data_IF_747519920252
#
_entry.id   IF_747519920252
#
_cell.length_a   1.000
_cell.length_b   1.000
_cell.length_c   1.000
_cell.angle_alpha   90.00
_cell.angle_beta   90.00
_cell.angle_gamma   90.00
#
_symmetry.space_group_name_H-M   'P 1'
#
loop_
_entity.id
_entity.type
_entity.pdbx_description
1 polymer ?
#
# COMPACT_ATOMS: atom_id res chain seq x y z
N UNK A 1 6.91 3.07 -12.38
CA UNK A 1 6.91 2.97 -10.74
C UNK A 1 8.10 1.69 -10.07
N UNK A 2 8.73 2.64 -9.00
CA UNK A 2 10.09 1.69 -8.74
C UNK A 2 10.08 0.59 -7.52
N UNK A 3 9.07 1.40 -6.59
CA UNK A 3 9.20 0.74 -5.12
C UNK A 3 7.53 0.09 -4.96
N UNK A 4 7.38 -0.91 -4.27
CA UNK A 4 6.25 -1.91 -4.02
C UNK A 4 6.53 -2.13 -2.03
N UNK A 5 5.39 -1.88 -1.33
CA UNK A 5 5.14 -2.23 -0.38
C UNK A 5 5.72 -3.65 0.16
N UNK A 6 6.63 -3.59 1.21
CA UNK A 6 7.31 -5.02 1.44
C UNK A 6 8.68 -4.58 0.61
N UNK A 7 9.04 -4.05 -0.20
CA UNK A 7 10.57 -3.97 -0.87
C UNK A 7 11.50 -2.79 0.15
N UNK A 8 12.40 -3.51 -0.43
CA UNK A 8 14.11 -2.75 0.24
C UNK A 8 14.35 -1.84 -0.42
N UNK A 9 15.01 -0.47 -0.02
CA UNK A 9 15.17 0.14 -0.99
C UNK A 9 16.36 1.17 0.12
N UNK A 10 16.67 2.32 -0.92
CA UNK A 10 18.09 2.67 -0.30
C UNK A 10 17.90 4.53 -0.98
N UNK A 11 17.79 5.42 0.44
CA UNK A 11 17.08 6.75 0.01
C UNK A 11 18.31 7.36 -0.92
N UNK A 12 17.90 7.78 -1.74
CA UNK A 12 19.08 8.31 -3.02
C UNK A 12 19.08 10.18 -2.73
N UNK A 13 18.39 10.66 -2.55
CA UNK A 13 18.26 12.05 -2.09
C UNK A 13 17.11 12.14 -0.66
N UNK A 14 17.69 13.15 0.30
CA UNK A 14 17.26 13.67 1.39
C UNK A 14 17.00 14.82 1.89
N UNK A 15 15.72 15.76 2.09
CA UNK A 15 16.37 17.24 2.88
C UNK A 15 17.43 16.83 4.10
N UNK A 16 17.09 16.09 4.90
CA UNK A 16 18.95 15.90 5.48
C UNK A 16 19.53 14.81 5.17
N UNK A 17 20.87 15.24 4.80
CA UNK A 17 21.49 14.53 3.74
C UNK A 17 22.23 13.63 4.46
N UNK A 18 22.05 13.26 6.02
CA UNK A 18 22.44 12.23 6.89
C UNK A 18 21.63 10.83 6.78
N UNK A 19 20.60 11.36 6.20
CA UNK A 19 19.44 9.84 5.96
C UNK A 19 19.85 9.57 4.40
N UNK A 20 20.79 9.68 3.66
CA UNK A 20 21.10 9.83 2.21
C UNK A 20 21.92 8.50 2.21
N UNK A 21 22.29 7.77 1.52
CA UNK A 21 22.39 6.00 1.54
C UNK A 21 21.76 4.80 3.03
N UNK A 22 20.92 5.51 3.31
CA UNK A 22 20.35 4.60 4.34
C UNK A 22 19.22 3.35 4.06
N UNK A 23 19.67 2.23 4.04
CA UNK A 23 18.93 1.21 3.68
C UNK A 23 17.62 1.34 4.61
N UNK A 24 16.20 1.49 4.10
CA UNK A 24 14.57 1.29 4.31
C UNK A 24 14.20 0.24 4.02
N UNK A 25 13.01 -0.14 4.31
CA UNK A 25 12.00 -1.33 4.37
C UNK A 25 11.13 -0.59 3.65
N UNK A 26 10.32 -0.33 2.56
CA UNK A 26 8.69 0.26 2.35
C UNK A 26 7.86 -0.33 2.96
N UNK A 27 6.81 0.21 3.74
CA UNK A 27 5.79 -0.34 4.78
C UNK A 27 4.76 -0.10 3.70
N UNK A 28 4.06 1.11 3.34
CA UNK A 28 2.83 1.50 3.01
C UNK A 28 2.85 2.64 2.14
N UNK A 29 1.78 3.13 1.63
CA UNK A 29 1.76 4.89 1.23
C UNK A 29 1.02 5.26 2.08
N UNK A 30 1.86 6.54 2.47
CA UNK A 30 1.49 7.82 2.94
C UNK A 30 0.21 7.87 3.65
N UNK A 31 -0.46 8.26 4.59
CA UNK A 31 -1.95 8.56 5.02
C UNK A 31 -2.37 9.68 5.56
N UNK A 32 -3.46 10.29 5.32
CA UNK A 32 -3.69 11.92 5.86
C UNK A 32 -3.34 11.46 7.78
N UNK A 33 -3.50 10.22 7.94
CA UNK A 33 -3.56 10.20 9.60
C UNK A 33 -1.81 10.00 10.33
N UNK A 34 -1.32 10.15 9.50
CA UNK A 34 0.05 9.81 10.37
C UNK A 34 0.46 11.40 10.64
N UNK A 35 1.62 11.01 11.84
CA UNK A 35 2.28 11.89 12.74
C UNK A 35 3.27 12.71 12.00
N UNK A 36 4.10 12.05 11.17
CA UNK A 36 5.05 12.23 10.26
C UNK A 36 4.29 12.50 8.92
N UNK A 37 4.25 13.47 7.79
CA UNK A 37 3.62 13.83 6.78
C UNK A 37 4.16 14.85 6.52
N UNK A 38 4.37 14.53 4.52
CA UNK A 38 4.96 15.59 4.00
C UNK A 38 3.81 15.71 2.49
N UNK A 39 3.75 16.88 2.07
CA UNK A 39 3.34 17.23 0.68
C UNK A 39 4.13 16.71 -0.41
N UNK A 40 3.64 16.14 -1.23
CA UNK A 40 4.80 16.32 -2.77
C UNK A 40 3.63 15.50 -3.68
N UNK A 41 4.28 16.13 -5.10
CA UNK A 41 3.31 15.67 -5.77
C UNK A 41 3.64 14.26 -6.66
N UNK A 42 3.56 13.17 -5.69
CA UNK A 42 3.98 11.86 -6.21
C UNK A 42 3.25 10.83 -4.60
N UNK A 43 3.73 9.84 -5.27
CA UNK A 43 3.70 8.54 -4.15
C UNK A 43 4.70 9.31 -3.01
N UNK A 44 3.99 9.14 -2.16
CA UNK A 44 5.25 8.74 -0.63
C UNK A 44 4.43 7.69 0.52
N UNK A 45 5.63 7.36 0.35
CA UNK A 45 6.37 5.93 1.10
C UNK A 45 6.31 6.06 2.65
N UNK A 46 5.58 5.56 3.74
CA UNK A 46 6.04 5.49 4.74
C UNK A 46 7.20 4.13 4.98
N UNK A 47 8.51 4.48 5.41
CA UNK A 47 9.48 3.11 5.33
C UNK A 47 9.70 3.27 7.22
N UNK A 48 10.49 2.02 7.09
CA UNK A 48 11.32 1.69 8.29
C UNK A 48 12.84 1.66 7.61
N UNK A 49 13.76 2.04 8.98
CA UNK A 49 15.03 2.03 8.32
C UNK A 49 15.45 1.04 10.22
N UNK A 50 16.54 0.47 9.92
CA UNK A 50 17.05 -0.34 11.17
C UNK A 50 17.64 0.85 12.23
N UNK A 51 18.48 2.29 11.44
CA UNK A 51 19.03 3.21 12.28
C UNK A 51 17.94 4.36 12.33
N UNK A 52 18.05 5.22 12.96
CA UNK A 52 17.54 6.58 13.33
C UNK A 52 17.24 7.45 12.27
N UNK A 53 16.19 7.57 11.56
CA UNK A 53 16.42 8.65 10.61
C UNK A 53 15.68 10.91 11.19
N UNK A 54 16.72 11.14 10.71
CA UNK A 54 16.45 12.68 11.00
C UNK A 54 15.45 13.71 9.93
N UNK A 55 14.03 14.05 10.82
CA UNK A 55 13.32 14.44 10.06
C UNK A 55 12.68 15.97 10.77
N UNK A 56 13.13 16.95 9.86
CA UNK A 56 12.43 18.30 10.04
C UNK A 56 11.11 18.47 9.48
N UNK A 57 10.67 18.78 10.21
CA UNK A 57 8.53 18.71 10.17
C UNK A 57 8.38 20.30 11.23
N UNK A 58 7.80 20.67 10.51
CA UNK A 58 6.73 22.04 11.26
C UNK A 58 7.69 22.68 11.84
N UNK A 59 9.37 22.50 11.47
CA UNK A 59 10.26 23.41 12.51
C UNK A 59 10.41 22.82 13.98
N UNK A 60 9.89 21.50 14.11
CA UNK A 60 10.80 20.71 15.02
C UNK A 60 11.76 19.47 14.34
N UNK A 61 12.43 18.78 14.76
CA UNK A 61 13.18 17.62 14.47
C UNK A 61 12.88 16.59 15.37
N UNK A 62 12.59 15.49 14.38
CA UNK A 62 12.10 14.28 15.36
C UNK A 62 13.23 13.57 14.14
N UNK A 63 13.87 12.34 15.42
CA UNK A 63 14.78 11.21 15.08
C UNK A 63 13.51 10.14 15.67
N UNK A 64 13.42 8.97 14.05
CA UNK A 64 12.67 8.23 14.55
C UNK A 64 13.34 7.23 13.03
N UNK A 65 12.86 5.94 13.62
CA UNK A 65 13.37 4.89 12.51
C UNK A 65 12.43 4.60 11.86
N UNK A 66 11.54 5.40 11.36
CA UNK A 66 10.01 5.68 10.31
C UNK A 66 9.86 7.05 10.00
N UNK A 67 9.40 6.84 8.67
CA UNK A 67 8.82 8.20 7.91
C UNK A 67 8.53 8.37 6.98
N UNK A 68 7.89 9.41 6.76
CA UNK A 68 7.99 9.50 4.89
C UNK A 68 8.57 9.73 3.81
N UNK A 69 8.81 9.60 2.62
CA UNK A 69 9.92 9.52 1.94
C UNK A 69 9.11 9.75 0.37
N UNK A 70 9.62 10.11 -0.38
CA UNK A 70 9.30 9.94 -1.61
C UNK A 70 9.46 9.44 -2.69
N UNK A 71 8.51 8.48 -3.71
CA UNK A 71 8.96 7.60 -4.27
C UNK A 71 10.53 7.95 -5.35
N UNK A 72 10.06 9.23 -5.78
CA UNK A 72 11.53 9.74 -6.20
C UNK A 72 12.85 9.79 -5.52
N UNK A 73 12.61 10.09 -4.32
CA UNK A 73 13.69 9.65 -3.89
C UNK A 73 14.20 8.54 -3.33
N UNK A 74 13.75 7.27 -3.50
CA UNK A 74 14.02 6.41 -3.33
C UNK A 74 14.39 5.06 -4.59
N UNK A 75 15.24 4.48 -4.31
CA UNK A 75 16.20 3.60 -5.60
C UNK A 75 15.71 2.01 -4.91
N UNK A 76 14.65 1.27 -5.22
CA UNK A 76 14.74 -0.04 -4.87
C UNK A 76 15.83 -1.05 -4.95
N UNK A 77 16.35 -1.43 -4.04
CA UNK A 77 17.41 -2.71 -3.94
C UNK A 77 16.27 -3.89 -4.60
N UNK A 78 17.27 -4.12 -6.14
CA UNK A 78 16.89 -5.06 -6.47
C UNK A 78 16.84 -6.78 -5.72
N UNK A 79 15.42 -7.00 -5.27
CA UNK A 79 14.96 -7.84 -4.39
C UNK A 79 14.41 -8.95 -5.81
N UNK A 80 15.11 -9.98 -6.16
CA UNK A 80 14.35 -10.48 -7.34
C UNK A 80 12.93 -11.45 -7.25
N UNK A 81 12.65 -11.12 -6.00
CA UNK A 81 10.87 -11.19 -5.61
C UNK A 81 9.80 -10.74 -6.08
N UNK A 82 9.79 -9.83 -6.76
CA UNK A 82 8.19 -8.95 -7.03
C UNK A 82 8.15 -9.35 -8.21
N UNK A 83 9.08 -10.01 -9.38
CA UNK A 83 8.60 -10.31 -10.70
C UNK A 83 8.03 -11.83 -10.05
N UNK A 84 8.94 -12.79 -9.05
CA UNK A 84 8.95 -13.68 -9.03
C UNK A 84 7.09 -13.90 -8.42
N UNK A 85 6.86 -12.89 -7.19
CA UNK A 85 5.63 -12.94 -6.65
C UNK A 85 4.28 -12.73 -7.31
N UNK A 86 4.21 -12.28 -8.36
CA UNK A 86 3.23 -11.67 -9.72
C UNK A 86 3.36 -13.22 -10.12
N UNK A 87 4.39 -13.75 -10.57
CA UNK A 87 4.17 -14.71 -11.26
C UNK A 87 3.70 -16.05 -10.41
N UNK A 88 3.80 -16.18 -9.32
CA UNK A 88 3.63 -17.40 -8.22
C UNK A 88 1.87 -17.43 -8.01
N UNK A 89 1.40 -15.51 -8.16
CA UNK A 89 -0.24 -15.87 -7.65
C UNK A 89 -0.86 -14.37 -7.93
N UNK A 90 -1.61 -14.90 -9.25
CA UNK A 90 -2.46 -13.96 -9.70
C UNK A 90 -3.59 -13.70 -9.46
N UNK A 91 -3.84 -13.95 -8.09
CA UNK A 91 -5.40 -13.97 -7.15
C UNK A 91 -4.45 -14.15 -5.57
N UNK A 92 -4.39 -12.39 -5.51
CA UNK A 92 -4.97 -11.57 -3.84
C UNK A 92 -5.31 -10.19 -4.51
N UNK A 93 -5.93 -9.58 -5.16
CA UNK A 93 -6.74 -8.56 -5.01
C UNK A 93 -8.12 -8.31 -4.94
N UNK A 94 -8.93 -9.27 -4.58
CA UNK A 94 -10.20 -8.85 -4.05
C UNK A 94 -10.33 -7.65 -3.06
N UNK A 95 -10.48 -6.48 -3.67
CA UNK A 95 -11.10 -5.58 -2.50
C UNK A 95 -12.11 -6.20 -2.15
N UNK A 96 -11.99 -5.61 -0.57
CA UNK A 96 -13.29 -5.99 0.48
C UNK A 96 -14.94 -5.29 -0.37
N UNK A 97 -14.90 -4.58 -1.06
CA UNK A 97 -16.53 -4.42 -1.88
C UNK A 97 -16.83 -5.62 -2.99
N UNK A 98 -16.12 -6.06 -3.49
CA UNK A 98 -16.21 -7.11 -4.47
C UNK A 98 -16.60 -8.12 -4.09
N UNK A 99 -16.05 -9.14 -2.81
CA UNK A 99 -17.02 -10.21 -2.24
C UNK A 99 -18.73 -9.53 -1.48
N UNK A 100 -18.48 -8.90 -1.29
CA UNK A 100 -20.09 -7.94 -0.81
C UNK A 100 -21.20 -7.76 -1.95
N UNK A 101 -20.28 -7.69 -3.27
CA UNK A 101 -21.31 -7.41 -4.28
C UNK A 101 -21.57 -8.85 -4.98
N UNK A 102 -20.52 -9.81 -4.71
CA UNK A 102 -20.58 -11.22 -5.39
C UNK A 102 -22.09 -11.99 -4.68
N UNK A 103 -21.89 -11.75 -3.19
CA UNK A 103 -22.75 -12.09 -2.12
C UNK A 103 -24.26 -11.36 -2.12
N UNK A 104 -24.25 -10.28 -3.01
CA UNK A 104 -25.21 -9.58 -2.86
C UNK A 104 -26.01 -10.16 -4.54
N UNK A 105 -25.73 -10.15 -5.48
CA UNK A 105 -25.59 -10.85 -6.57
C UNK A 105 -25.94 -12.33 -6.71
N UNK A 106 -25.39 -13.07 -6.25
CA UNK A 106 -26.09 -14.59 -5.86
C UNK A 106 -27.54 -14.44 -4.75
N UNK A 107 -27.74 -13.72 -4.07
CA UNK A 107 -29.02 -14.06 -3.03
C UNK A 107 -29.70 -13.08 -3.81
N UNK A 108 -29.64 -12.16 -4.92
CA UNK A 108 -30.67 -11.71 -5.63
C UNK A 108 -31.25 -12.82 -6.84
N UNK A 109 -29.74 -13.72 -7.65
CA UNK A 109 -30.15 -15.03 -8.18
C UNK A 109 -31.14 -16.04 -7.76
N UNK A 110 -30.57 -16.07 -6.84
CA UNK A 110 -31.57 -17.19 -5.77
C UNK A 110 -33.19 -16.54 -5.91
N UNK A 111 -33.22 -15.88 -5.56
CA UNK A 111 -34.27 -14.42 -5.11
C UNK A 111 -35.15 -14.82 -6.46
N UNK A 112 -34.19 -14.39 -7.76
CA UNK A 112 -35.18 -14.46 -9.09
C UNK A 112 -35.74 -16.10 -9.05
N UNK A 113 -34.84 -16.68 -8.85
CA UNK A 113 -35.07 -18.35 -9.06
C UNK A 113 -36.37 -18.70 -8.45
N UNK A 114 -36.28 -18.86 -7.14
CA UNK A 114 -37.32 -18.66 -6.53
C UNK A 114 -38.58 -17.87 -6.63
N UNK A 115 -39.10 -16.34 -6.81
CA UNK A 115 -40.10 -15.64 -7.86
C UNK A 115 -40.00 -16.51 -9.12
N UNK A 116 -39.37 -17.19 -10.15
CA UNK A 116 -39.51 -17.16 -11.16
C UNK A 116 -39.57 -19.15 -11.40
N UNK A 117 -40.21 -19.67 -10.14
CA UNK A 117 -40.74 -20.86 -10.32
C UNK A 117 -42.45 -21.17 -9.96
N UNK A 118 -42.92 -21.57 -11.05
CA UNK A 118 -44.28 -21.31 -11.21
C UNK A 118 -45.05 -22.53 -10.08
N UNK A 119 -44.01 -23.19 -10.08
CA UNK A 119 -45.02 -24.23 -8.57
C UNK A 119 -45.38 -23.04 -7.50
N UNK A 120 -44.75 -22.19 -7.25
CA UNK A 120 -45.18 -21.37 -5.60
C UNK A 120 -46.18 -20.32 -6.16
N UNK A 121 -46.66 -20.30 -7.27
CA UNK A 121 -47.81 -19.95 -7.66
C UNK A 121 -49.18 -20.29 -7.29
N UNK A 122 -49.55 -21.45 -6.06
CA UNK A 122 -50.85 -21.61 -5.92
C UNK A 122 -52.15 -20.69 -5.60
N UNK A 123 -53.19 -20.41 -6.01
CA UNK A 123 -54.32 -19.73 -6.29
C UNK A 123 -55.13 -20.30 -4.96
#
# INVERSE_FOLDING_TARGET
MKCFEGDMAIIIDAYNPENIGKIVKVLRKQTMRERLRIRHQGTVWIVHSAEKLKWNMWGRHFMENFGPVPENQLQPLKSSTHYERLKENPTQRMNCGTFMIMEYEERCEMRRLEMSDPSKCEF
#
